data_IF_690959656383
#
_entry.id   IF_690959656383
#
_cell.length_a   1.000
_cell.length_b   1.000
_cell.length_c   1.000
_cell.angle_alpha   90.00
_cell.angle_beta   90.00
_cell.angle_gamma   90.00
#
_symmetry.space_group_name_H-M   'P 1'
#
loop_
_entity.id
_entity.type
_entity.pdbx_description
1 polymer ?
#
# COMPACT_ATOMS: atom_id res chain seq x y z
N UNK A 1 12.43 31.64 -11.83
CA UNK A 1 13.62 30.13 -11.17
C UNK A 1 12.21 28.74 -11.07
N UNK A 2 12.10 27.89 -11.88
CA UNK A 2 11.29 26.56 -10.85
C UNK A 2 11.58 26.45 -9.74
N UNK A 3 10.34 26.04 -8.90
CA UNK A 3 10.10 25.77 -7.46
C UNK A 3 10.90 24.31 -7.52
N UNK A 4 12.28 23.78 -6.70
CA UNK A 4 13.01 22.98 -6.74
C UNK A 4 12.28 22.08 -5.67
N UNK A 5 11.83 20.97 -5.95
CA UNK A 5 11.42 19.76 -4.29
C UNK A 5 12.22 18.90 -4.45
N UNK A 6 12.06 18.08 -3.10
CA UNK A 6 12.81 16.74 -2.60
C UNK A 6 12.11 16.14 -2.46
N UNK A 7 12.09 14.55 -3.19
CA UNK A 7 10.26 13.78 -3.02
C UNK A 7 11.53 12.38 -2.89
N UNK A 8 11.18 12.03 -1.75
CA UNK A 8 11.37 10.29 -1.34
C UNK A 8 9.85 9.63 -1.86
N UNK A 9 10.64 8.02 -2.17
CA UNK A 9 9.66 7.68 -3.39
C UNK A 9 10.37 6.23 -2.54
N UNK A 10 9.62 4.90 -3.09
CA UNK A 10 10.28 3.76 -3.17
C UNK A 10 10.53 3.23 -4.44
N UNK A 11 11.25 2.32 -4.97
CA UNK A 11 11.20 2.20 -6.57
C UNK A 11 10.48 1.40 -7.18
N UNK A 12 8.84 2.90 -7.61
CA UNK A 12 8.10 2.28 -8.50
C UNK A 12 8.99 2.62 -9.68
N UNK A 13 8.31 1.72 -10.63
CA UNK A 13 9.51 1.92 -11.86
C UNK A 13 8.84 2.62 -12.31
N UNK A 14 7.60 2.63 -12.66
CA UNK A 14 6.65 3.81 -13.33
C UNK A 14 6.69 5.16 -12.92
N UNK A 15 7.59 5.57 -12.51
CA UNK A 15 8.40 6.83 -12.10
C UNK A 15 9.91 7.17 -12.69
N UNK A 16 10.35 6.09 -13.49
CA UNK A 16 11.49 6.01 -14.33
C UNK A 16 11.13 7.12 -15.23
N UNK A 17 10.12 7.47 -16.06
CA UNK A 17 10.05 8.62 -17.12
C UNK A 17 10.29 9.91 -16.16
N UNK A 18 9.51 10.15 -15.17
CA UNK A 18 10.05 11.40 -14.52
C UNK A 18 11.79 11.73 -13.98
N UNK A 19 12.58 10.10 -13.58
CA UNK A 19 13.65 10.20 -12.96
C UNK A 19 14.85 10.37 -14.00
N UNK A 20 14.53 9.96 -15.43
CA UNK A 20 15.36 10.45 -15.99
C UNK A 20 15.24 11.27 -16.51
N UNK A 21 13.99 12.53 -16.89
CA UNK A 21 13.44 13.71 -17.72
C UNK A 21 12.81 13.40 -18.94
N UNK A 22 12.03 12.39 -19.04
CA UNK A 22 11.35 12.05 -20.52
C UNK A 22 9.77 13.22 -19.89
N UNK A 23 9.97 12.91 -18.83
CA UNK A 23 8.57 13.76 -18.33
C UNK A 23 9.11 14.59 -17.41
N UNK A 24 8.79 16.29 -17.43
CA UNK A 24 9.68 17.20 -17.03
C UNK A 24 8.57 18.34 -16.86
N UNK A 25 8.82 19.41 -16.26
CA UNK A 25 8.24 20.64 -15.96
C UNK A 25 9.03 21.98 -16.09
N UNK A 26 8.67 22.94 -16.76
CA UNK A 26 9.11 24.57 -16.23
C UNK A 26 9.07 24.84 -15.46
N UNK A 27 8.49 24.52 -14.50
CA UNK A 27 7.67 25.00 -13.20
C UNK A 27 8.65 24.18 -11.87
N UNK A 28 8.86 23.02 -12.20
CA UNK A 28 9.49 22.37 -10.58
C UNK A 28 10.46 21.65 -11.32
N UNK A 29 11.37 21.73 -9.92
CA UNK A 29 12.88 21.09 -10.45
C UNK A 29 12.65 19.84 -9.13
N UNK A 30 12.40 18.67 -9.73
CA UNK A 30 12.25 17.78 -9.12
C UNK A 30 13.37 16.62 -8.62
N UNK A 31 13.62 16.37 -7.85
CA UNK A 31 14.84 15.88 -7.57
C UNK A 31 14.56 14.25 -6.20
N UNK A 32 14.39 13.45 -7.02
CA UNK A 32 13.78 12.02 -6.76
C UNK A 32 14.75 11.38 -5.82
N UNK A 33 14.74 10.96 -4.72
CA UNK A 33 15.48 9.72 -3.71
C UNK A 33 14.88 8.89 -3.37
N UNK A 34 15.42 7.74 -3.89
CA UNK A 34 14.88 6.27 -3.42
C UNK A 34 14.86 6.11 -1.86
N UNK A 35 14.03 5.58 -1.06
CA UNK A 35 13.72 5.27 0.24
C UNK A 35 13.67 3.90 0.37
N UNK A 36 14.23 2.88 1.02
CA UNK A 36 13.94 1.67 1.85
C UNK A 36 12.50 1.08 2.56
N UNK A 37 12.38 2.51 3.25
CA UNK A 37 11.48 2.39 4.34
C UNK A 37 10.89 3.92 4.32
N UNK A 38 9.52 4.06 3.99
CA UNK A 38 8.36 5.05 4.08
C UNK A 38 8.95 5.80 5.49
N UNK A 39 8.99 7.52 5.18
CA UNK A 39 9.10 8.34 6.15
C UNK A 39 8.20 8.30 7.09
N UNK A 40 8.44 8.12 8.44
CA UNK A 40 7.22 8.41 9.69
C UNK A 40 6.29 9.66 9.33
N UNK A 41 7.09 10.47 9.16
CA UNK A 41 6.30 11.71 9.26
C UNK A 41 7.06 13.15 7.96
N UNK A 42 6.40 13.28 7.15
CA UNK A 42 7.05 14.06 6.30
C UNK A 42 7.29 15.52 6.96
N UNK A 43 5.96 16.25 7.38
CA UNK A 43 6.04 17.41 8.30
C UNK A 43 7.19 17.48 9.24
N UNK A 44 7.87 16.91 9.61
CA UNK A 44 9.15 16.93 10.27
C UNK A 44 10.48 16.97 9.72
N UNK A 45 10.30 16.12 8.64
CA UNK A 45 11.56 15.67 7.84
C UNK A 45 12.27 17.43 7.49
N UNK A 46 13.72 17.56 7.49
CA UNK A 46 14.58 18.39 7.02
C UNK A 46 14.92 18.31 5.67
N UNK A 47 14.70 16.82 5.11
CA UNK A 47 15.54 16.80 3.52
C UNK A 47 14.78 16.62 2.87
N UNK A 48 13.16 16.28 2.55
CA UNK A 48 12.40 16.44 1.78
C UNK A 48 10.98 17.42 2.09
N UNK A 49 10.18 17.72 0.85
CA UNK A 49 9.59 18.60 0.24
C UNK A 49 8.05 17.79 0.49
N UNK A 50 8.38 16.41 -0.52
CA UNK A 50 7.44 15.86 -0.54
C UNK A 50 7.57 14.02 -0.51
N UNK A 51 6.37 13.74 -0.15
CA UNK A 51 6.68 11.94 0.12
C UNK A 51 6.31 11.14 -0.24
N UNK A 52 6.21 9.89 -0.80
CA UNK A 52 5.35 8.40 -0.75
C UNK A 52 4.97 8.16 1.16
N UNK A 53 3.24 8.57 1.07
CA UNK A 53 3.10 8.31 2.21
C UNK A 53 2.03 7.07 2.76
N UNK A 54 2.07 6.24 3.76
CA UNK A 54 0.95 4.90 4.04
C UNK A 54 -0.28 6.13 4.07
N UNK A 55 -0.76 5.04 3.86
CA UNK A 55 -2.69 5.65 3.63
C UNK A 55 -3.31 5.62 4.90
N UNK A 56 -2.85 4.37 5.88
CA UNK A 56 -3.30 4.02 7.24
C UNK A 56 -2.37 5.68 8.40
N UNK A 57 -1.32 5.65 7.85
CA UNK A 57 -0.53 6.52 8.68
C UNK A 57 -1.17 7.97 8.45
N UNK A 58 -1.67 8.24 7.23
CA UNK A 58 -1.80 9.37 6.80
C UNK A 58 -3.11 9.52 7.52
N UNK A 59 -4.19 8.92 7.21
CA UNK A 59 -5.15 9.12 7.95
C UNK A 59 -5.35 9.05 9.86
N UNK A 60 -4.80 8.78 10.31
CA UNK A 60 -3.99 9.11 11.70
C UNK A 60 -3.54 10.52 11.89
N UNK A 61 -2.90 10.79 11.40
CA UNK A 61 -2.50 12.48 11.13
C UNK A 61 -3.27 13.22 10.99
N UNK A 62 -4.52 12.84 10.32
CA UNK A 62 -5.32 13.70 10.14
C UNK A 62 -6.56 13.21 11.06
N UNK A 63 -6.48 12.56 11.50
CA UNK A 63 -7.38 12.78 13.14
C UNK A 63 -6.84 13.04 14.11
N UNK A 64 -5.53 12.91 14.05
CA UNK A 64 -4.57 13.74 15.54
C UNK A 64 -4.74 15.29 15.26
N UNK A 65 -5.60 15.48 13.79
CA UNK A 65 -5.41 17.19 13.81
C UNK A 65 -4.06 17.63 13.53
N UNK A 66 -3.32 17.02 13.37
CA UNK A 66 -1.73 17.15 12.05
C UNK A 66 -2.12 18.29 10.44
N UNK A 67 -1.90 19.57 10.72
CA UNK A 67 -1.99 20.05 9.17
C UNK A 67 -0.67 20.55 8.59
N UNK A 68 0.62 19.94 8.95
CA UNK A 68 1.58 20.04 8.55
C UNK A 68 1.87 19.37 6.85
N UNK A 69 0.74 18.51 6.87
CA UNK A 69 0.91 18.08 5.54
C UNK A 69 -0.29 17.42 5.11
N UNK A 70 -0.29 18.18 3.19
CA UNK A 70 -1.25 17.83 2.57
C UNK A 70 -1.40 16.89 1.85
N UNK A 71 -1.83 15.33 2.32
CA UNK A 71 -1.82 14.81 1.29
C UNK A 71 -2.74 14.77 -0.43
N UNK A 72 -2.34 14.12 -1.02
CA UNK A 72 -2.94 14.50 -2.53
C UNK A 72 -3.64 13.06 -3.25
N UNK A 73 -4.53 13.11 -3.64
CA UNK A 73 -5.52 11.51 -3.43
C UNK A 73 -4.92 10.67 -5.19
N UNK A 74 -3.82 10.81 -5.18
CA UNK A 74 -2.55 10.42 -6.27
C UNK A 74 -2.33 8.72 -5.56
N UNK A 75 -2.60 7.81 -5.47
CA UNK A 75 -2.31 6.35 -4.74
C UNK A 75 -1.72 5.54 -5.53
N UNK A 76 0.11 5.90 -5.23
CA UNK A 76 0.69 5.55 -6.18
C UNK A 76 1.26 3.79 -5.69
N UNK A 77 0.74 3.21 -4.44
CA UNK A 77 0.74 2.09 -4.43
C UNK A 77 -0.20 1.71 -4.44
N UNK A 78 -0.57 0.66 -5.44
CA UNK A 78 -2.12 0.00 -5.60
C UNK A 78 -1.83 -1.14 -5.68
N UNK A 79 -2.93 -2.21 -5.42
CA UNK A 79 -3.08 -4.00 -5.62
C UNK A 79 -3.71 -4.65 -5.00
N UNK A 80 -4.58 -5.95 -5.00
CA UNK A 80 -4.80 -6.19 -4.51
C UNK A 80 -4.54 -7.67 -3.31
N UNK A 81 -4.88 -7.65 -2.54
CA UNK A 81 -4.05 -8.34 -0.91
C UNK A 81 -4.25 -9.89 -0.72
N UNK A 82 -5.09 -10.67 -1.50
CA UNK A 82 -5.05 -12.03 -1.34
C UNK A 82 -4.17 -12.76 -1.93
N UNK A 83 -3.02 -12.26 -2.60
CA UNK A 83 -2.09 -12.70 -3.09
C UNK A 83 -0.57 -12.62 -2.03
N UNK A 84 -1.07 -11.90 -0.98
CA UNK A 84 -0.07 -11.46 -0.06
C UNK A 84 -0.27 -12.38 1.52
N UNK A 85 -0.63 -13.56 0.99
CA UNK A 85 -0.85 -14.36 2.34
C UNK A 85 -0.21 -15.51 1.96
N UNK A 86 1.01 -15.99 2.49
CA UNK A 86 1.50 -17.46 2.33
C UNK A 86 1.41 -17.97 3.75
N UNK A 87 1.47 -19.65 3.25
CA UNK A 87 1.48 -20.51 4.32
C UNK A 87 2.66 -21.47 3.86
N UNK A 88 2.16 -22.99 4.93
CA UNK A 88 3.09 -23.97 3.72
C UNK A 88 2.61 -24.90 3.26
N UNK A 89 3.58 -25.13 2.68
CA UNK A 89 3.31 -26.11 1.26
C UNK A 89 2.32 -27.07 1.54
N UNK A 90 2.49 -28.14 2.32
CA UNK A 90 2.07 -29.40 3.19
C UNK A 90 1.36 -28.63 3.86
N UNK A 91 0.77 -27.68 4.47
CA UNK A 91 -0.31 -27.13 5.49
C UNK A 91 -1.78 -27.54 4.64
N UNK A 92 -2.84 -27.29 5.21
CA UNK A 92 -3.98 -27.98 5.04
C UNK A 92 -4.42 -26.22 4.23
N UNK A 93 -4.15 -25.21 5.03
CA UNK A 93 -4.95 -23.93 4.69
C UNK A 93 -5.01 -23.50 3.10
N UNK A 94 -5.86 -23.46 2.44
CA UNK A 94 -6.39 -22.95 0.81
C UNK A 94 -7.28 -22.15 0.62
N UNK A 95 -8.06 -21.51 1.68
CA UNK A 95 -8.71 -20.67 1.63
C UNK A 95 -8.71 -19.44 2.87
N UNK A 96 -9.21 -18.34 3.06
CA UNK A 96 -9.34 -17.36 3.74
C UNK A 96 -9.91 -17.75 5.03
N UNK A 97 -11.44 -18.02 4.89
CA UNK A 97 -11.96 -18.64 5.90
C UNK A 97 -11.52 -19.10 6.75
N UNK A 98 -10.93 -20.27 6.82
CA UNK A 98 -9.87 -21.46 7.55
C UNK A 98 -8.95 -20.56 8.01
N UNK A 99 -8.54 -19.21 7.63
CA UNK A 99 -7.82 -18.81 9.22
C UNK A 99 -8.33 -18.30 9.99
N UNK A 100 -9.66 -18.22 10.26
CA UNK A 100 -10.24 -18.47 11.92
C UNK A 100 -9.25 -19.76 12.53
N UNK A 101 -9.19 -19.41 14.20
CA UNK A 101 -8.79 -19.84 15.16
C UNK A 101 -7.30 -19.63 14.82
N UNK A 102 -6.85 -19.41 13.73
CA UNK A 102 -5.05 -19.45 13.59
C UNK A 102 -4.30 -18.15 13.91
N UNK A 103 -3.13 -19.17 13.83
CA UNK A 103 -1.86 -17.85 14.19
C UNK A 103 -1.37 -17.44 13.35
N UNK A 104 -1.55 -15.97 12.85
CA UNK A 104 -1.27 -14.97 12.04
C UNK A 104 -0.64 -14.51 11.72
N UNK A 105 1.27 -14.31 11.22
CA UNK A 105 2.22 -12.90 10.92
C UNK A 105 1.87 -11.56 10.59
N UNK A 106 2.03 -10.94 11.01
CA UNK A 106 2.19 -9.47 9.79
C UNK A 106 2.99 -8.95 10.26
N UNK A 107 3.78 -8.05 9.02
CA UNK A 107 4.79 -7.40 8.66
C UNK A 107 4.55 -5.93 9.33
N UNK A 108 3.34 -5.39 9.72
CA UNK A 108 3.31 -4.19 10.67
C UNK A 108 1.79 -3.99 10.94
N UNK A 109 1.22 -3.70 11.92
CA UNK A 109 -0.23 -4.12 12.69
C UNK A 109 -1.21 -2.82 11.44
N UNK A 110 -0.66 -1.69 11.38
CA UNK A 110 -1.59 -1.16 11.17
C UNK A 110 -1.12 -0.43 9.96
N UNK A 111 -0.39 -1.61 8.93
CA UNK A 111 -0.12 -0.73 6.93
C UNK A 111 -1.10 -0.94 6.84
N UNK A 112 -1.10 0.17 5.77
CA UNK A 112 -2.17 0.01 4.38
C UNK A 112 -2.58 -1.54 4.06
N UNK A 113 -1.54 -2.12 3.66
CA UNK A 113 -1.30 -3.20 3.10
C UNK A 113 -2.04 -4.36 4.04
N UNK A 114 -1.53 -4.28 5.32
CA UNK A 114 -2.75 -5.47 5.98
C UNK A 114 -3.65 -4.98 6.71
N UNK A 115 -3.57 -3.70 6.87
CA UNK A 115 -5.34 -3.51 6.32
C UNK A 115 -6.22 -3.88 5.82
N UNK A 116 -5.64 -3.80 4.21
CA UNK A 116 -6.52 -4.44 3.16
C UNK A 116 -6.40 -5.89 3.00
N UNK A 117 -5.39 -6.11 3.63
CA UNK A 117 -5.48 -8.16 3.86
C UNK A 117 -6.18 -8.34 5.09
N UNK A 118 -6.74 -7.94 6.43
CA UNK A 118 -7.42 -7.96 7.12
C UNK A 118 -9.28 -7.66 6.45
N UNK A 119 -9.11 -6.50 5.58
CA UNK A 119 -10.44 -6.84 4.95
C UNK A 119 -11.21 -7.84 3.82
N UNK A 120 -9.89 -8.31 2.99
CA UNK A 120 -10.67 -9.06 2.35
C UNK A 120 -10.33 -10.36 3.17
N UNK A 121 -9.80 -10.77 3.96
CA UNK A 121 -10.34 -11.53 5.21
C UNK A 121 -11.76 -11.56 6.07
N UNK A 122 -11.89 -10.12 6.35
CA UNK A 122 -13.56 -10.11 6.81
C UNK A 122 -14.19 -10.69 5.83
N UNK A 123 -14.51 -10.37 4.64
CA UNK A 123 -15.33 -10.50 4.06
C UNK A 123 -15.53 -12.00 3.49
N UNK A 124 -14.69 -12.58 4.19
CA UNK A 124 -14.53 -14.35 4.31
C UNK A 124 -15.22 -14.84 5.81
N UNK A 125 -15.83 -13.94 6.41
CA UNK A 125 -16.20 -14.05 7.61
C UNK A 125 -15.59 -14.03 9.15
N UNK A 126 -13.87 -13.60 8.98
CA UNK A 126 -12.90 -13.74 9.44
C UNK A 126 -12.54 -12.30 10.01
N UNK A 127 -12.62 -11.96 11.34
CA UNK A 127 -12.31 -10.67 11.78
C UNK A 127 -11.10 -10.64 12.52
N UNK A 128 -10.93 -9.55 13.24
CA UNK A 128 -9.56 -9.37 14.43
C UNK A 128 -9.63 -10.61 15.37
N UNK A 129 -10.97 -10.57 16.12
CA UNK A 129 -11.52 -11.30 16.92
C UNK A 129 -11.29 -12.76 16.90
N UNK A 130 -11.53 -13.31 15.50
CA UNK A 130 -11.20 -14.62 15.10
C UNK A 130 -9.49 -15.03 15.04
N UNK A 131 -8.76 -14.43 15.36
CA UNK A 131 -7.43 -15.23 15.09
C UNK A 131 -6.64 -14.47 15.69
N UNK A 132 -5.43 -15.08 16.22
CA UNK A 132 -4.18 -14.96 17.24
C UNK A 132 -3.37 -13.93 16.11
N UNK A 133 -2.86 -13.12 16.34
CA UNK A 133 -1.89 -12.13 15.40
C UNK A 133 -0.57 -11.68 16.19
N UNK A 134 0.96 -11.57 15.27
CA UNK A 134 1.96 -11.25 15.47
C UNK A 134 2.56 -10.48 14.86
N UNK A 135 3.17 -9.48 15.42
CA UNK A 135 3.74 -8.53 14.52
C UNK A 135 4.73 -8.65 14.40
N UNK A 136 6.12 -8.81 13.56
CA UNK A 136 7.06 -8.97 13.18
C UNK A 136 8.01 -9.23 12.10
N UNK A 137 9.14 -8.74 12.24
CA UNK A 137 10.07 -9.15 11.03
C UNK A 137 10.20 -10.27 10.07
N UNK A 138 10.19 -10.01 9.10
CA UNK A 138 9.42 -10.95 7.58
C UNK A 138 10.91 -12.15 7.89
N UNK A 139 11.79 -11.56 8.07
CA UNK A 139 13.13 -12.19 7.78
C UNK A 139 14.17 -11.97 8.57
N UNK A 140 15.97 -12.31 8.84
CA UNK A 140 16.50 -11.73 9.64
C UNK A 140 16.93 -10.51 8.97
N UNK A 141 17.07 -10.14 7.71
CA UNK A 141 17.64 -9.24 7.03
C UNK A 141 16.82 -7.87 7.54
N UNK A 142 15.59 -7.85 7.70
CA UNK A 142 14.40 -7.02 8.08
C UNK A 142 14.83 -6.67 9.28
N UNK A 143 14.92 -4.97 9.64
CA UNK A 143 15.02 -4.50 11.04
C UNK A 143 13.88 -5.05 12.38
N UNK A 144 14.42 -4.67 13.17
CA UNK A 144 13.88 -4.67 14.38
C UNK A 144 13.83 -3.72 14.71
N UNK A 145 12.05 -3.54 14.81
CA UNK A 145 11.59 -2.60 14.96
C UNK A 145 10.01 -2.49 15.27
N UNK A 146 9.27 -1.44 16.39
CA UNK A 146 7.69 -1.53 17.13
C UNK A 146 6.89 -1.59 15.81
N UNK A 147 6.57 -2.99 15.44
CA UNK A 147 5.55 -3.44 14.39
C UNK A 147 4.01 -3.41 15.10
N UNK A 148 4.36 -3.20 15.96
CA UNK A 148 2.42 -2.91 16.95
C UNK A 148 2.19 -1.89 16.81
N UNK A 149 3.23 -0.78 17.08
CA UNK A 149 2.92 0.60 16.59
C UNK A 149 1.81 1.34 17.97
N UNK A 150 1.86 0.91 18.99
CA UNK A 150 0.66 0.94 20.29
C UNK A 150 -1.00 0.07 20.16
N UNK A 151 -0.38 -1.03 19.19
CA UNK A 151 -1.92 -1.40 18.85
C UNK A 151 -1.73 -2.89 19.70
N UNK A 152 -0.65 -3.36 20.63
CA UNK A 152 -0.75 -4.11 21.14
C UNK A 152 -2.09 -4.54 21.72
N UNK A 153 -2.07 -6.05 21.71
CA UNK A 153 -3.36 -6.99 22.93
C UNK A 153 -2.84 -8.44 23.03
N UNK A 154 -2.39 -7.82 24.75
CA UNK A 154 -2.10 -9.28 25.54
C UNK A 154 -3.02 -10.74 24.94
N UNK A 155 -2.81 -11.80 24.36
CA UNK A 155 -3.29 -12.93 23.97
C UNK A 155 -4.05 -12.52 22.32
N UNK A 156 -4.17 -11.64 22.24
CA UNK A 156 -4.85 -11.62 21.00
C UNK A 156 -3.81 -10.86 19.74
N UNK A 157 -3.05 -9.82 20.12
CA UNK A 157 -2.22 -8.73 19.21
C UNK A 157 -0.56 -8.60 19.95
N UNK A 158 -0.03 -9.48 19.82
CA UNK A 158 1.45 -9.62 20.21
C UNK A 158 2.87 -9.95 18.93
N UNK A 159 3.96 -9.18 19.43
CA UNK A 159 4.92 -9.22 19.13
C UNK A 159 5.76 -10.25 18.41
N UNK A 160 6.11 -10.91 17.19
CA UNK A 160 6.44 -12.10 17.46
C UNK A 160 7.67 -12.44 18.47
N UNK A 161 7.77 -13.75 18.36
CA UNK A 161 8.53 -13.96 19.66
C UNK A 161 9.48 -14.12 19.39
N UNK A 162 10.59 -13.45 20.37
CA UNK A 162 12.36 -12.67 20.98
C UNK A 162 12.55 -12.31 19.51
N UNK A 163 11.78 -11.46 18.73
CA UNK A 163 12.00 -11.04 17.51
C UNK A 163 12.22 -11.85 15.93
N UNK A 164 12.10 -13.27 16.52
CA UNK A 164 11.88 -14.04 15.56
C UNK A 164 11.80 -13.80 14.34
N UNK A 165 12.02 -14.25 12.88
CA UNK A 165 11.73 -14.07 12.00
C UNK A 165 10.50 -14.79 11.66
N UNK A 166 9.73 -14.21 10.88
CA UNK A 166 8.07 -14.69 10.77
C UNK A 166 8.26 -15.98 9.71
N UNK A 167 9.27 -15.96 8.87
CA UNK A 167 9.31 -17.07 8.13
C UNK A 167 9.91 -17.99 8.55
N UNK A 168 10.65 -18.07 9.81
CA UNK A 168 11.06 -19.42 10.36
C UNK A 168 9.65 -19.78 11.29
N UNK A 169 9.14 -19.15 11.79
CA UNK A 169 8.39 -19.28 12.80
C UNK A 169 7.38 -19.71 12.34
N UNK A 170 6.71 -19.72 10.28
CA UNK A 170 6.14 -20.29 10.14
C UNK A 170 6.32 -21.52 9.46
N UNK A 171 7.66 -21.83 9.16
CA UNK A 171 8.40 -23.59 8.82
C UNK A 171 8.22 -24.13 10.31
N UNK A 172 8.30 -23.61 11.58
CA UNK A 172 8.13 -24.22 12.86
C UNK A 172 7.07 -24.90 12.76
N UNK A 173 5.99 -24.18 12.17
CA UNK A 173 4.72 -24.44 11.99
C UNK A 173 3.98 -23.53 13.94
N UNK A 174 4.73 -22.75 14.43
CA UNK A 174 4.49 -21.51 15.16
C UNK A 174 3.16 -20.34 14.69
N UNK A 175 3.87 -20.31 13.10
CA UNK A 175 2.57 -19.34 12.62
C UNK A 175 1.76 -20.70 11.86
N UNK A 176 0.64 -20.16 11.19
CA UNK A 176 -0.35 -20.70 10.02
C UNK A 176 -0.28 -20.07 8.53
N UNK A 177 -0.29 -18.70 9.08
CA UNK A 177 -0.01 -18.06 7.77
C UNK A 177 1.11 -16.48 7.97
N UNK A 178 1.58 -16.53 7.29
CA UNK A 178 2.08 -14.73 7.10
C UNK A 178 1.33 -13.75 6.33
N UNK A 179 1.17 -12.77 6.57
CA UNK A 179 0.48 -11.81 5.72
C UNK A 179 1.73 -10.77 5.53
N UNK A 180 2.17 -10.72 3.94
CA UNK A 180 3.45 -10.02 3.57
C UNK A 180 3.18 -9.75 2.31
N UNK A 181 3.33 -8.01 1.77
CA UNK A 181 2.88 -7.74 0.60
C UNK A 181 4.50 -8.06 -0.39
N UNK A 182 5.27 -8.66 0.07
CA UNK A 182 6.90 -8.47 -0.64
C UNK A 182 7.15 -9.92 -0.27
N UNK A 183 7.43 -11.01 -1.10
CA UNK A 183 7.75 -12.62 -1.03
C UNK A 183 8.77 -12.66 -0.75
N UNK A 184 9.62 -13.15 0.29
CA UNK A 184 10.76 -13.35 1.02
C UNK A 184 11.85 -13.80 -0.09
N UNK A 185 13.12 -13.48 -0.02
CA UNK A 185 14.40 -13.64 -1.32
C UNK A 185 14.54 -15.66 -0.96
N UNK A 186 14.93 -16.09 -2.42
CA UNK A 186 14.67 -17.55 -2.57
C UNK A 186 13.47 -18.04 -2.36
N UNK A 187 11.67 -17.04 -2.67
CA UNK A 187 10.46 -17.48 -2.82
C UNK A 187 9.89 -18.43 -4.54
N UNK A 188 10.60 -17.34 -4.99
CA UNK A 188 10.47 -17.72 -6.94
C UNK A 188 11.33 -18.73 -7.10
N UNK A 189 12.55 -19.24 -6.44
CA UNK A 189 13.67 -20.42 -6.62
C UNK A 189 12.97 -21.51 -6.25
N UNK A 190 11.68 -21.63 -6.06
CA UNK A 190 10.95 -22.93 -5.72
C UNK A 190 11.59 -23.61 -4.15
N UNK A 191 12.60 -23.04 -3.92
CA UNK A 191 13.52 -23.93 -2.89
C UNK A 191 12.89 -23.33 -1.03
N UNK A 192 12.19 -22.29 -1.05
CA UNK A 192 10.97 -22.23 0.00
C UNK A 192 9.67 -23.11 0.11
N UNK A 193 9.45 -23.40 1.51
CA UNK A 193 8.47 -24.54 1.84
C UNK A 193 7.13 -23.62 1.85
N UNK A 194 7.08 -22.44 1.30
CA UNK A 194 5.69 -21.78 1.24
C UNK A 194 5.04 -21.83 -0.13
N UNK A 195 3.97 -21.37 0.24
CA UNK A 195 2.89 -20.41 -1.31
C UNK A 195 2.16 -19.73 -0.39
N UNK A 196 0.91 -19.33 -1.39
CA UNK A 196 -0.20 -18.66 -1.19
C UNK A 196 -1.19 -19.36 -0.83
N UNK A 197 -1.85 -18.43 0.30
CA UNK A 197 -3.15 -19.51 0.71
C UNK A 197 -4.16 -19.51 -0.38
N UNK A 198 -4.44 -18.69 -1.08
CA UNK A 198 -5.55 -18.65 -2.17
C UNK A 198 -4.61 -18.67 -3.46
N UNK A 199 -5.09 -20.16 -3.92
CA UNK A 199 -4.41 -20.68 -5.38
C UNK A 199 -4.23 -19.96 -6.80
N UNK A 200 -5.97 -19.87 -6.82
CA UNK A 200 -6.17 -18.97 -7.66
C UNK A 200 -6.61 -17.74 -7.09
N UNK A 201 -4.99 -16.50 -6.79
CA UNK A 201 -5.31 -15.52 -5.95
C UNK A 201 -6.18 -14.53 -7.17
N UNK A 202 -6.25 -14.71 -8.33
CA UNK A 202 -6.45 -13.66 -9.52
C UNK A 202 -7.94 -13.87 -9.79
N UNK A 203 -8.67 -15.00 -9.73
CA UNK A 203 -9.82 -15.35 -10.06
C UNK A 203 -10.72 -14.86 -8.62
N UNK A 204 -9.95 -14.87 -7.28
CA UNK A 204 -10.59 -14.11 -5.81
C UNK A 204 -10.21 -12.34 -5.96
N UNK A 205 -9.60 -12.10 -6.79
CA UNK A 205 -9.02 -10.53 -6.92
C UNK A 205 -10.07 -9.78 -7.76
N UNK A 206 -10.21 -10.56 -8.82
CA UNK A 206 -11.37 -10.24 -9.94
C UNK A 206 -12.70 -10.05 -9.44
N UNK A 207 -13.29 -11.12 -8.45
CA UNK A 207 -14.26 -11.23 -7.58
C UNK A 207 -14.34 -9.98 -6.62
N UNK A 208 -13.44 -9.72 -6.27
CA UNK A 208 -12.90 -8.47 -5.30
C UNK A 208 -13.57 -7.62 -5.92
N UNK A 209 -12.95 -7.26 -6.85
CA UNK A 209 -12.62 -5.99 -7.49
C UNK A 209 -14.77 -6.17 -8.50
N UNK A 210 -15.20 -7.08 -8.74
CA UNK A 210 -16.57 -7.05 -8.95
C UNK A 210 -17.35 -6.12 -8.11
N UNK A 211 -16.52 -6.85 -7.09
CA UNK A 211 -17.75 -6.34 -5.64
C UNK A 211 -17.75 -5.37 -5.35
N UNK A 212 -16.58 -4.56 -4.85
CA UNK A 212 -16.04 -2.91 -4.53
C UNK A 212 -15.48 -2.15 -5.82
N UNK A 213 -15.43 -2.50 -6.82
CA UNK A 213 -15.17 -1.54 -7.93
C UNK A 213 -13.89 -0.68 -8.25
N UNK A 214 -12.90 -1.36 -7.44
CA UNK A 214 -11.63 -0.25 -7.04
C UNK A 214 -10.35 -1.52 -7.22
N UNK A 215 -9.59 -0.68 -7.48
CA UNK A 215 -8.13 -1.83 -7.14
C UNK A 215 -7.82 -1.13 -6.13
N UNK A 216 -7.43 -1.74 -4.88
CA UNK A 216 -7.18 -1.23 -2.97
C UNK A 216 -6.16 0.04 -3.64
N UNK A 217 -5.74 1.10 -3.19
CA UNK A 217 -5.16 2.07 -2.88
C UNK A 217 -4.14 2.13 -1.08
N UNK A 218 -2.92 2.08 -1.46
CA UNK A 218 -1.83 1.89 0.14
C UNK A 218 -1.04 2.95 0.45
N UNK A 219 -0.32 3.61 -0.34
CA UNK A 219 0.42 4.73 -0.88
C UNK A 219 -0.46 6.15 -1.61
N UNK A 220 -0.12 7.30 -0.58
CA UNK A 220 -0.12 8.27 -1.27
C UNK A 220 0.75 9.20 -1.19
N UNK A 221 0.69 10.43 -2.24
CA UNK A 221 1.60 10.97 -2.03
C UNK A 221 0.88 12.39 -1.31
N UNK A 222 2.15 13.26 0.14
CA UNK A 222 1.90 13.91 0.63
C UNK A 222 2.74 15.02 0.17
N UNK A 223 2.61 16.40 0.66
CA UNK A 223 3.44 17.59 0.29
C UNK A 223 3.48 17.84 1.93
N UNK A 224 4.23 18.94 2.12
CA UNK A 224 4.18 19.49 3.59
C UNK A 224 3.14 20.96 3.05
N UNK A 225 2.69 21.51 4.00
CA UNK A 225 1.72 22.69 4.06
C UNK A 225 1.98 23.72 3.70
N UNK A 226 3.19 24.19 4.17
CA UNK A 226 3.97 25.62 3.82
C UNK A 226 3.91 25.91 2.30
N UNK A 227 4.19 24.65 1.62
CA UNK A 227 5.19 24.56 0.36
C UNK A 227 3.66 24.63 -0.42
N UNK A 228 2.64 23.97 -0.27
CA UNK A 228 1.16 24.30 -0.75
C UNK A 228 0.42 25.62 -0.71
N UNK A 229 0.58 26.25 0.71
CA UNK A 229 0.11 27.72 1.06
C UNK A 229 0.73 28.24 0.37
N UNK A 230 2.41 28.58 -0.16
CA UNK A 230 3.32 29.23 -0.63
C UNK A 230 2.87 28.95 -2.41
N UNK A 231 2.72 27.90 -2.67
CA UNK A 231 2.22 27.47 -3.56
C UNK A 231 1.67 26.75 -4.33
N UNK A 232 -0.13 26.72 -4.22
CA UNK A 232 -1.23 26.24 -4.79
C UNK A 232 -1.23 25.42 -5.60
N UNK A 233 -0.63 25.82 -6.82
CA UNK A 233 -0.48 25.00 -8.15
C UNK A 233 0.35 23.73 -8.53
N UNK A 234 1.19 23.77 -7.20
CA UNK A 234 2.16 22.53 -7.42
C UNK A 234 1.33 21.26 -6.90
N UNK A 235 0.53 21.79 -6.22
CA UNK A 235 -0.54 20.27 -6.39
C UNK A 235 -0.98 19.76 -7.57
N UNK A 236 -1.44 20.18 -8.75
CA UNK A 236 -1.94 19.97 -9.96
C UNK A 236 -0.46 19.85 -11.19
N UNK A 237 0.75 20.72 -10.83
CA UNK A 237 1.85 20.20 -11.74
C UNK A 237 2.20 18.98 -11.04
N UNK A 238 2.64 18.66 -10.11
CA UNK A 238 2.78 17.45 -9.54
C UNK A 238 1.95 16.70 -9.83
N UNK A 239 1.07 16.19 -9.46
CA UNK A 239 -0.03 15.16 -10.18
C UNK A 239 0.25 14.99 -11.32
N UNK A 240 -0.01 16.23 -12.34
CA UNK A 240 0.28 15.76 -13.89
C UNK A 240 1.58 14.85 -13.95
N UNK A 241 2.65 15.18 -13.43
CA UNK A 241 3.76 15.13 -14.16
C UNK A 241 3.87 13.08 -13.41
N UNK A 242 3.22 13.07 -12.47
CA UNK A 242 3.38 11.36 -11.46
C UNK A 242 2.63 10.78 -12.81
N UNK A 243 1.03 11.51 -12.94
CA UNK A 243 0.09 10.51 -14.23
C UNK A 243 0.74 10.46 -15.35
N UNK A 244 0.96 11.58 -15.77
CA UNK A 244 2.33 11.00 -17.05
C UNK A 244 2.77 10.34 -17.05
N UNK A 245 4.36 10.34 -16.17
CA UNK A 245 5.10 9.40 -15.90
C UNK A 245 4.70 7.92 -16.15
N UNK A 246 2.99 7.41 -15.23
CA UNK A 246 3.00 6.29 -15.20
C UNK A 246 2.25 5.82 -16.53
N UNK A 247 1.68 7.09 -17.47
CA UNK A 247 0.95 7.19 -18.97
C UNK A 247 1.94 6.16 -19.64
N UNK A 248 3.28 7.17 -20.13
CA UNK A 248 4.43 6.94 -20.65
C UNK A 248 5.03 5.38 -20.50
N UNK A 249 4.92 5.06 -18.88
CA UNK A 249 5.85 3.92 -18.89
C UNK A 249 4.99 2.56 -18.81
N UNK A 250 3.43 3.08 -18.95
CA UNK A 250 3.07 2.13 -19.21
C UNK A 250 2.39 1.77 -20.73
N UNK A 251 2.73 2.65 -21.58
CA UNK A 251 2.83 2.65 -23.20
C UNK A 251 4.09 2.07 -23.74
N UNK A 252 5.45 2.43 -22.46
CA UNK A 252 6.29 1.89 -22.81
C UNK A 252 6.72 0.20 -22.29
N UNK A 253 5.88 -0.07 -21.20
CA UNK A 253 5.46 -1.50 -20.72
C UNK A 253 5.39 -2.64 -21.92
N UNK A 254 3.79 -1.68 -22.59
CA UNK A 254 3.36 -2.86 -23.64
C UNK A 254 3.89 -2.57 -24.58
N UNK A 255 4.92 -2.02 -24.66
CA UNK A 255 5.74 -1.98 -26.19
C UNK A 255 6.99 -2.97 -25.88
N UNK A 256 7.02 -3.12 -24.71
CA UNK A 256 8.65 -3.96 -24.52
C UNK A 256 8.11 -4.95 -23.57
N UNK A 257 7.02 -5.36 -23.45
CA UNK A 257 6.69 -7.03 -22.70
C UNK A 257 7.51 -7.45 -22.55
N UNK A 258 8.89 -7.88 -22.85
CA UNK A 258 9.79 -9.02 -23.20
C UNK A 258 10.68 -8.91 -22.00
N UNK A 259 10.21 -8.25 -20.84
CA UNK A 259 10.82 -7.90 -19.47
C UNK A 259 10.71 -9.43 -18.56
N UNK A 260 9.59 -10.14 -18.78
CA UNK A 260 9.45 -11.40 -18.27
C UNK A 260 8.88 -12.45 -19.62
N UNK A 261 8.68 -14.02 -19.48
CA UNK A 261 8.43 -14.32 -20.81
C UNK A 261 7.03 -14.34 -20.69
N UNK A 262 5.96 -14.22 -20.01
CA UNK A 262 4.61 -14.23 -19.84
C UNK A 262 4.21 -12.83 -19.34
N UNK A 263 4.97 -12.39 -19.59
CA UNK A 263 4.36 -10.48 -19.37
C UNK A 263 3.16 -9.90 -20.30
N UNK A 264 3.20 -10.64 -21.40
CA UNK A 264 2.32 -10.06 -22.41
C UNK A 264 0.98 -10.87 -21.96
N UNK A 265 0.69 -11.65 -22.25
CA UNK A 265 -0.22 -12.74 -21.13
C UNK A 265 -1.15 -12.30 -20.07
N UNK A 266 0.12 -11.56 -19.10
CA UNK A 266 -0.27 -10.67 -18.29
C UNK A 266 -1.16 -9.15 -18.53
N UNK A 267 -0.59 -8.68 -19.40
CA UNK A 267 -0.96 -7.27 -19.74
C UNK A 267 -2.29 -7.64 -20.70
N UNK A 268 -2.41 -8.50 -21.46
CA UNK A 268 -3.69 -8.99 -22.21
C UNK A 268 -4.99 -9.31 -20.99
N UNK A 269 -4.72 -10.24 -19.98
CA UNK A 269 -5.69 -10.54 -19.06
C UNK A 269 -5.75 -9.30 -18.29
N UNK A 270 -5.07 -8.53 -17.57
CA UNK A 270 -4.89 -7.16 -17.34
C UNK A 270 -6.03 -5.88 -17.82
N UNK A 271 -5.82 -5.51 -18.99
CA UNK A 271 -6.18 -5.23 -20.21
C UNK A 271 -8.11 -5.65 -19.91
N UNK A 272 -8.01 -6.95 -20.20
CA UNK A 272 -9.67 -7.42 -20.31
C UNK A 272 -10.42 -7.39 -19.22
N UNK A 273 -9.83 -7.66 -17.73
CA UNK A 273 -10.38 -7.35 -16.17
C UNK A 273 -10.54 -6.57 -15.91
N UNK A 274 -9.70 -5.62 -16.25
CA UNK A 274 -9.78 -4.58 -15.49
C UNK A 274 -10.38 -2.98 -16.34
N UNK A 275 -11.15 -1.85 -15.91
CA UNK A 275 -11.80 -1.05 -17.04
C UNK A 275 -10.26 -0.20 -16.71
N UNK A 276 -10.82 0.71 -18.51
CA UNK A 276 -9.34 1.67 -18.46
C UNK A 276 -9.62 2.52 -17.19
N UNK A 277 -8.75 3.25 -16.79
CA UNK A 277 -8.57 3.84 -15.95
C UNK A 277 -8.75 3.37 -14.27
N UNK A 278 -8.22 2.31 -14.00
CA UNK A 278 -8.55 1.81 -12.74
C UNK A 278 -7.74 2.16 -11.88
N UNK A 279 -6.55 2.41 -12.27
CA UNK A 279 -5.48 3.49 -11.41
C UNK A 279 -5.81 4.73 -11.12
N UNK A 280 -6.53 5.65 -12.07
CA UNK A 280 -6.46 6.79 -11.84
C UNK A 280 -6.57 7.49 -10.79
N UNK A 281 -5.93 8.45 -11.45
CA UNK A 281 -5.60 9.82 -9.73
C UNK A 281 -7.16 10.42 -9.37
N UNK A 282 -7.16 11.07 -8.38
CA UNK A 282 -8.15 11.67 -7.91
C UNK A 282 -9.17 11.47 -7.16
N UNK A 283 -9.87 12.29 -6.15
CA UNK A 283 -10.85 12.54 -5.25
C UNK A 283 -11.95 11.68 -5.64
N UNK A 284 -12.46 12.17 -6.34
CA UNK A 284 -13.79 11.94 -6.76
C UNK A 284 -13.76 10.31 -7.16
N UNK A 285 -12.87 10.03 -8.41
CA UNK A 285 -13.01 8.45 -8.58
C UNK A 285 -12.58 7.54 -7.46
N UNK A 286 -11.90 7.81 -6.24
CA UNK A 286 -11.44 6.93 -5.51
C UNK A 286 -12.09 7.26 -4.27
N UNK A 287 -13.29 7.86 -4.34
CA UNK A 287 -13.91 8.51 -2.79
C UNK A 287 -14.38 7.44 -2.27
N UNK A 288 -15.22 6.15 -3.04
CA UNK A 288 -15.44 5.13 -2.63
C UNK A 288 -14.26 4.42 -1.55
N UNK A 289 -13.00 3.99 -2.47
CA UNK A 289 -12.03 3.27 -1.76
C UNK A 289 -11.50 3.88 -0.71
N UNK A 290 -11.80 5.35 -0.80
CA UNK A 290 -10.99 6.01 0.46
C UNK A 290 -12.14 5.66 1.21
N UNK A 291 -14.04 5.92 1.73
CA UNK A 291 -14.56 5.63 2.64
C UNK A 291 -14.44 4.19 2.74
N UNK A 292 -14.22 3.43 1.99
CA UNK A 292 -14.14 1.90 2.33
C UNK A 292 -13.16 1.46 3.54
N UNK A 293 -11.57 2.04 3.41
CA UNK A 293 -10.53 2.07 3.80
C UNK A 293 -10.76 2.45 5.46
N UNK A 294 -11.77 3.65 5.29
CA UNK A 294 -11.49 4.22 6.85
C UNK A 294 -12.49 3.74 7.35
N UNK A 295 -13.61 3.04 7.41
CA UNK A 295 -14.58 1.95 7.44
C UNK A 295 -13.39 0.85 8.19
N UNK A 296 -12.59 0.45 7.28
CA UNK A 296 -11.67 -0.67 7.34
C UNK A 296 -10.68 -0.44 8.71
N UNK A 297 -10.16 0.78 8.72
CA UNK A 297 -9.60 1.05 9.91
C UNK A 297 -10.11 0.89 11.05
N UNK A 298 -11.14 1.81 10.90
CA UNK A 298 -12.04 1.95 12.39
C UNK A 298 -12.68 0.93 12.78
N UNK A 299 -13.56 -0.32 12.16
CA UNK A 299 -13.68 -1.85 11.87
C UNK A 299 -12.64 -2.42 13.01
N UNK A 300 -11.16 -2.13 12.12
CA UNK A 300 -10.25 -3.10 13.12
C UNK A 300 -9.40 -2.52 14.00
N UNK A 301 -10.20 -1.58 14.56
CA UNK A 301 -9.97 -0.85 15.95
C UNK A 301 -8.39 -0.11 15.67
N UNK A 302 -8.25 0.18 14.57
CA UNK A 302 -6.70 1.35 14.17
C UNK A 302 -7.09 2.42 14.29
N UNK A 303 -8.54 3.13 14.07
CA UNK A 303 -8.98 4.29 14.01
C UNK A 303 -9.91 4.65 15.62
N UNK A 304 -9.78 5.35 16.28
CA UNK A 304 -10.92 5.64 17.14
C UNK A 304 -12.31 5.78 17.03
N UNK A 305 -12.26 6.71 15.80
CA UNK A 305 -13.54 7.13 15.57
C UNK A 305 -13.63 7.04 13.86
N UNK A 306 -14.77 6.82 12.74
CA UNK A 306 -14.93 7.19 12.05
C UNK A 306 -14.67 8.29 10.69
N UNK A 307 -13.97 8.14 10.33
CA UNK A 307 -13.73 9.68 9.68
C UNK A 307 -14.14 9.53 7.87
N UNK A 308 -14.43 10.77 7.73
CA UNK A 308 -14.73 10.78 5.81
C UNK A 308 -13.87 11.44 5.17
N UNK A 309 -14.04 10.80 4.01
CA UNK A 309 -13.06 11.24 2.58
C UNK A 309 -12.84 12.56 2.42
N UNK A 310 -13.88 13.54 2.85
CA UNK A 310 -13.90 15.16 2.86
C UNK A 310 -12.87 15.23 3.77
N UNK A 311 -12.96 14.96 5.08
CA UNK A 311 -12.09 14.91 6.36
C UNK A 311 -10.58 14.54 5.99
N UNK A 312 -10.53 13.64 5.03
CA UNK A 312 -9.17 13.42 4.95
C UNK A 312 -8.66 14.18 3.55
N UNK A 313 -9.55 14.67 2.77
CA UNK A 313 -8.86 15.50 1.74
C UNK A 313 -9.43 16.81 1.34
N UNK A 314 -8.40 17.55 1.37
CA UNK A 314 -8.74 19.31 1.44
C UNK A 314 -8.57 19.19 -0.34
N UNK A 315 -7.86 18.64 -1.21
CA UNK A 315 -7.87 19.26 -2.37
C UNK A 315 -7.70 18.03 -3.17
N UNK A 316 -8.41 18.31 -4.45
CA UNK A 316 -8.25 17.62 -5.65
C UNK A 316 -6.64 17.50 -6.48
N UNK A 317 -6.63 16.52 -7.19
CA UNK A 317 -5.61 16.31 -8.10
C UNK A 317 -4.72 17.65 -8.65
N UNK A 318 -6.23 18.66 -8.99
CA UNK A 318 -5.79 19.19 -10.07
C UNK A 318 -6.19 21.09 -8.98
N UNK A 319 -5.84 20.53 -7.90
CA UNK A 319 -5.70 22.11 -6.15
C UNK A 319 -7.35 22.24 -5.95
N UNK A 320 -8.02 22.33 -7.25
CA UNK A 320 -8.94 21.90 -6.51
C UNK A 320 -9.62 22.15 -4.76
N UNK A 321 -10.39 22.72 -4.05
CA UNK A 321 -11.10 22.52 -2.69
C UNK A 321 -11.63 21.23 -2.84
N UNK A 322 -11.99 20.46 -1.94
CA UNK A 322 -13.08 19.18 -1.53
C UNK A 322 -14.05 20.20 -0.62
N UNK A 323 -15.26 19.44 -0.96
CA UNK A 323 -16.57 20.16 0.25
C UNK A 323 -17.49 19.91 -0.38
#
# INVERSE_FOLDING_TARGET
>A
MPLSLRLALRDWDYMTPLVLGDVSSPKLDIKVDRVGTLLTHLGKSEDYDVAEMSFSRYTQLCIDGDVSIVGIPNFIMRGFRHRCIITRKDGPITELGQLAGKRIGVTGWRDSGNTWTRAALRREGVGVEDAMWYAGRLTEAHPIVDRLDGFGRPGRIEAAPGERPMVDLLKEGFLDAIFTPFMPDGYFGGGLPFRQVVSDFRGAERRYFDDVGYVPGMHLIGIKAGIVAQNPWVIEELSKLIDESQRLWLSKRRKYADTSPFMMDELLKSAAELPVGWEASGFAVNRKMIADFANELHVQGILPQLITPEDLFSFDVDGSRIG
#
